data_IF_051901775744
#
_entry.id   IF_051901775744
#
_cell.length_a   1.000
_cell.length_b   1.000
_cell.length_c   1.000
_cell.angle_alpha   90.00
_cell.angle_beta   90.00
_cell.angle_gamma   90.00
#
_symmetry.space_group_name_H-M   'P 1'
#
loop_
_entity.id
_entity.type
_entity.pdbx_description
1 polymer ?
#
# COMPACT_ATOMS: atom_id res chain seq x y z
N UNK A 1 -10.68 21.76 20.95
CA UNK A 1 -12.25 21.55 20.78
C UNK A 1 -11.85 21.64 18.98
N UNK A 2 -10.84 22.29 17.74
CA UNK A 2 -10.94 21.84 17.02
C UNK A 2 -9.98 20.97 16.26
N UNK A 3 -9.28 20.08 16.99
CA UNK A 3 -9.18 18.69 16.51
C UNK A 3 -9.72 17.66 16.55
N UNK A 4 -10.99 17.48 17.28
CA UNK A 4 -12.39 16.43 17.49
C UNK A 4 -13.03 17.15 15.94
N UNK A 5 -13.30 18.67 16.07
CA UNK A 5 -13.60 18.95 14.72
C UNK A 5 -13.40 18.53 13.52
N UNK A 6 -12.01 18.58 13.78
CA UNK A 6 -11.54 18.31 11.88
C UNK A 6 -11.30 16.39 11.95
N UNK A 7 -11.35 15.90 12.96
CA UNK A 7 -11.00 14.25 13.17
C UNK A 7 -12.56 13.88 12.77
N UNK A 8 -14.05 14.23 13.20
CA UNK A 8 -15.24 14.22 12.83
C UNK A 8 -15.82 14.66 11.34
N UNK A 9 -15.05 15.39 10.53
CA UNK A 9 -14.94 15.74 9.00
C UNK A 9 -14.27 15.19 8.45
N UNK A 10 -13.02 14.71 8.59
CA UNK A 10 -12.25 13.79 7.93
C UNK A 10 -13.17 12.56 7.42
N UNK A 11 -13.36 11.85 8.65
CA UNK A 11 -14.28 10.14 9.17
C UNK A 11 -15.23 10.80 8.07
N UNK A 12 -16.28 11.74 8.17
CA UNK A 12 -17.41 11.86 7.07
C UNK A 12 -17.32 12.05 5.81
N UNK A 13 -15.85 12.83 5.11
CA UNK A 13 -15.37 12.96 3.90
C UNK A 13 -14.58 11.43 3.54
N UNK A 14 -14.35 10.72 4.29
CA UNK A 14 -13.78 9.48 3.76
C UNK A 14 -14.62 8.43 3.77
N UNK A 15 -15.91 8.43 4.47
CA UNK A 15 -17.39 7.99 4.31
C UNK A 15 -17.82 8.27 2.91
N UNK A 16 -17.89 9.33 2.76
CA UNK A 16 -18.73 9.56 1.52
C UNK A 16 -17.69 9.61 0.32
N UNK A 17 -16.56 8.81 0.59
CA UNK A 17 -15.68 8.90 -0.75
C UNK A 17 -15.21 10.02 -1.35
N UNK A 18 -15.14 11.07 -0.68
CA UNK A 18 -15.02 12.64 -1.33
C UNK A 18 -13.42 12.86 -0.37
N UNK A 19 -12.80 11.68 0.05
CA UNK A 19 -11.47 12.18 0.14
C UNK A 19 -10.78 10.61 0.45
N UNK A 20 -9.65 10.20 -0.03
CA UNK A 20 -9.39 8.63 0.08
C UNK A 20 -8.27 8.55 1.08
N UNK A 21 -8.22 7.12 1.60
CA UNK A 21 -7.07 7.15 2.95
C UNK A 21 -5.83 7.95 2.59
N UNK A 22 -4.71 8.19 1.60
CA UNK A 22 -4.10 8.80 1.50
C UNK A 22 -3.74 10.13 2.02
N UNK A 23 -4.96 10.66 1.53
CA UNK A 23 -5.14 12.12 2.03
C UNK A 23 -6.33 12.50 3.88
N UNK A 24 -6.67 11.07 4.06
CA UNK A 24 -6.85 11.29 5.45
C UNK A 24 -5.68 11.69 6.71
N UNK A 25 -4.81 10.21 5.86
CA UNK A 25 -3.80 10.52 6.55
C UNK A 25 -2.69 11.62 6.76
N UNK A 26 -2.64 12.45 5.48
CA UNK A 26 -2.27 14.10 5.24
C UNK A 26 -3.18 14.66 6.27
N UNK A 27 -4.56 14.91 6.52
CA UNK A 27 -5.15 15.33 6.88
C UNK A 27 -4.90 15.51 8.63
N UNK A 28 -4.84 14.68 9.30
CA UNK A 28 -4.71 14.08 10.16
C UNK A 28 -3.74 13.63 11.09
N UNK A 29 -2.28 14.41 10.11
CA UNK A 29 -0.81 13.83 9.99
C UNK A 29 -0.48 12.68 11.02
N UNK A 30 -0.92 11.98 10.13
CA UNK A 30 -0.52 10.73 10.14
C UNK A 30 0.90 10.11 9.72
N UNK A 31 2.08 9.54 9.83
CA UNK A 31 3.12 9.39 9.16
C UNK A 31 2.69 8.44 8.52
N UNK A 32 1.80 7.24 8.82
CA UNK A 32 1.98 6.07 8.11
C UNK A 32 0.51 5.39 7.84
N UNK A 33 0.52 4.95 6.79
CA UNK A 33 -1.14 4.25 6.83
C UNK A 33 -1.68 3.61 8.03
N UNK A 34 -0.55 2.81 8.65
CA UNK A 34 -0.99 2.05 9.39
C UNK A 34 -1.71 2.65 10.75
N UNK A 35 -0.73 3.73 10.82
CA UNK A 35 -1.38 4.80 11.97
C UNK A 35 -2.71 5.28 11.89
N UNK A 36 -3.20 5.79 10.61
CA UNK A 36 -4.75 6.08 10.38
C UNK A 36 -5.47 5.22 10.44
N UNK A 37 -4.84 3.77 9.64
CA UNK A 37 -5.83 2.31 9.67
C UNK A 37 -6.43 2.23 11.67
N UNK A 38 -5.67 2.16 12.35
CA UNK A 38 -5.45 1.87 14.04
C UNK A 38 -6.89 2.90 14.59
N UNK A 39 -6.16 4.13 13.65
CA UNK A 39 -7.33 5.33 14.33
C UNK A 39 -8.65 5.27 13.82
N UNK A 40 -8.77 4.71 12.79
CA UNK A 40 -10.57 4.60 12.19
C UNK A 40 -10.66 3.68 12.75
N UNK A 41 -10.14 2.59 12.53
CA UNK A 41 -10.59 0.88 14.03
C UNK A 41 -10.97 1.63 15.09
N UNK A 42 -10.54 2.24 15.81
CA UNK A 42 -10.97 2.37 17.10
C UNK A 42 -12.33 3.44 17.18
N UNK A 43 -12.63 3.56 16.04
CA UNK A 43 -13.86 4.39 15.97
C UNK A 43 -15.11 4.03 14.85
N UNK A 44 -14.71 2.16 14.75
CA UNK A 44 -15.60 1.13 13.74
C UNK A 44 -15.56 1.85 12.48
N UNK A 45 -14.62 2.34 12.12
CA UNK A 45 -14.55 3.14 10.96
C UNK A 45 -13.35 2.05 9.88
N UNK A 46 -14.02 1.07 9.07
CA UNK A 46 -12.83 0.20 8.75
C UNK A 46 -12.23 1.00 6.97
N UNK A 47 -10.89 0.92 6.73
CA UNK A 47 -10.55 1.14 5.55
C UNK A 47 -11.20 0.38 4.37
N UNK A 48 -11.98 1.02 3.54
CA UNK A 48 -12.52 0.82 2.56
C UNK A 48 -11.07 0.49 1.43
N UNK A 49 -10.33 0.11 1.05
CA UNK A 49 -9.12 -0.60 -0.16
C UNK A 49 -10.31 -1.09 -0.98
N UNK A 50 -10.21 0.63 -2.16
CA UNK A 50 -11.10 0.14 -3.50
C UNK A 50 -9.58 0.00 -4.36
N UNK A 51 -10.38 0.06 -5.89
CA UNK A 51 -9.46 0.15 -7.16
C UNK A 51 -8.56 1.67 -7.25
N UNK A 52 -9.51 2.31 -6.76
CA UNK A 52 -8.90 3.64 -6.95
C UNK A 52 -7.45 3.94 -5.88
N UNK A 53 -7.45 3.44 -4.55
CA UNK A 53 -6.33 3.55 -3.64
C UNK A 53 -4.99 2.23 -4.05
N UNK A 54 -5.64 1.08 -5.12
CA UNK A 54 -4.61 0.55 -5.70
C UNK A 54 -3.54 1.14 -6.92
N UNK A 55 -4.74 2.00 -7.35
CA UNK A 55 -4.09 2.58 -8.96
C UNK A 55 -3.28 3.63 -8.40
N UNK A 56 -3.60 4.07 -7.17
CA UNK A 56 -2.88 5.50 -6.99
C UNK A 56 -1.50 4.81 -6.36
N UNK A 57 -1.91 3.70 -5.63
CA UNK A 57 -0.26 2.90 -5.13
C UNK A 57 0.11 2.23 -6.00
N UNK A 58 -0.10 1.91 -7.07
CA UNK A 58 0.66 1.16 -8.57
C UNK A 58 1.32 2.50 -9.36
N UNK A 59 0.69 4.00 -9.02
CA UNK A 59 1.64 4.95 -10.15
C UNK A 59 2.89 5.94 -8.61
N UNK A 60 2.50 5.56 -7.42
CA UNK A 60 3.24 5.87 -6.56
C UNK A 60 4.70 4.87 -6.61
N UNK A 61 4.49 3.75 -6.51
CA UNK A 61 5.17 2.92 -7.03
C UNK A 61 6.27 2.75 -8.30
N UNK A 62 5.22 3.19 -9.22
CA UNK A 62 6.04 3.38 -10.52
C UNK A 62 6.94 4.26 -10.79
N UNK A 63 6.66 5.73 -10.32
CA UNK A 63 7.98 6.61 -9.64
C UNK A 63 8.61 6.11 -9.23
N UNK A 64 8.59 4.81 -8.02
CA UNK A 64 9.03 4.99 -6.94
C UNK A 64 9.87 3.47 -7.48
N UNK A 65 9.98 2.31 -8.30
CA UNK A 65 10.09 0.89 -8.74
C UNK A 65 11.49 1.10 -8.31
N UNK A 66 12.42 1.52 -8.88
CA UNK A 66 13.97 1.06 -8.80
C UNK A 66 14.62 1.89 -7.39
N UNK A 67 14.33 3.01 -6.66
CA UNK A 67 14.84 3.08 -5.49
C UNK A 67 16.08 4.44 -6.27
N UNK A 68 16.92 4.19 -5.48
CA UNK A 68 18.42 4.77 -6.03
C UNK A 68 18.77 3.99 -7.16
N UNK A 69 18.50 2.62 -7.43
CA UNK A 69 19.32 2.10 -8.79
C UNK A 69 18.30 2.16 -10.24
N UNK A 70 17.67 3.35 -10.51
CA UNK A 70 16.84 3.62 -11.52
C UNK A 70 17.98 3.41 -12.80
N UNK A 71 17.34 2.85 -13.58
CA UNK A 71 17.83 2.43 -14.59
C UNK A 71 19.56 1.19 -14.50
N UNK A 72 19.66 0.96 -13.27
CA UNK A 72 21.04 0.16 -12.82
C UNK A 72 20.42 -1.45 -13.01
N UNK A 73 19.05 -1.88 -12.29
CA UNK A 73 18.25 -3.01 -12.70
C UNK A 73 18.01 -3.21 -13.78
N UNK A 74 18.51 -4.17 -14.68
CA UNK A 74 18.00 -4.65 -15.79
C UNK A 74 17.54 -6.53 -15.60
N UNK A 75 16.25 -5.99 -15.62
CA UNK A 75 15.08 -7.60 -15.82
C UNK A 75 15.69 -8.31 -16.73
N UNK A 76 16.39 -9.35 -16.52
CA UNK A 76 16.97 -10.35 -17.71
C UNK A 76 15.66 -10.92 -18.50
N UNK A 77 15.88 -11.02 -19.78
CA UNK A 77 14.41 -11.72 -20.70
C UNK A 77 14.49 -12.98 -20.47
N UNK A 78 14.91 -14.12 -19.52
CA UNK A 78 14.15 -14.80 -19.14
C UNK A 78 13.91 -14.85 -17.57
N UNK A 79 13.07 -13.54 -17.17
CA UNK A 79 13.09 -13.45 -16.16
C UNK A 79 11.76 -14.63 -15.41
N UNK A 80 10.72 -14.57 -16.25
CA UNK A 80 9.95 -14.79 -16.24
C UNK A 80 9.49 -16.74 -16.28
N UNK A 81 11.26 -17.49 -16.89
CA UNK A 81 11.00 -18.46 -16.98
C UNK A 81 10.63 -19.94 -16.15
N UNK A 82 10.00 -20.69 -15.93
CA UNK A 82 9.58 -21.65 -15.25
C UNK A 82 10.98 -22.32 -14.34
N UNK A 83 11.05 -21.71 -12.98
CA UNK A 83 12.09 -22.27 -11.94
C UNK A 83 12.70 -23.52 -12.26
N UNK A 84 14.13 -23.78 -12.64
CA UNK A 84 14.49 -24.82 -12.69
C UNK A 84 14.15 -26.01 -11.53
N UNK A 85 13.82 -27.51 -12.24
CA UNK A 85 12.86 -28.22 -11.11
C UNK A 85 14.11 -28.72 -9.86
N UNK A 86 15.62 -28.43 -9.85
CA UNK A 86 16.47 -28.28 -8.54
C UNK A 86 15.94 -27.44 -7.66
N UNK A 87 16.42 -26.26 -8.17
CA UNK A 87 15.58 -25.12 -7.30
C UNK A 87 14.39 -25.59 -6.42
N UNK A 88 13.17 -26.02 -7.62
CA UNK A 88 11.82 -26.46 -6.97
C UNK A 88 12.18 -27.52 -5.97
N UNK A 89 12.65 -28.39 -6.22
CA UNK A 89 12.88 -29.79 -5.14
C UNK A 89 13.59 -29.09 -4.18
N UNK A 90 14.63 -28.08 -3.89
CA UNK A 90 15.17 -28.05 -2.45
C UNK A 90 13.80 -26.94 -1.98
N UNK A 91 13.13 -26.78 -2.25
CA UNK A 91 12.23 -25.72 -1.60
C UNK A 91 10.93 -27.05 -0.96
N UNK A 92 10.69 -27.99 -1.47
CA UNK A 92 9.82 -28.86 -1.82
C UNK A 92 10.46 -30.19 -0.65
N UNK A 93 11.68 -29.62 -0.05
CA UNK A 93 12.18 -31.01 0.80
C UNK A 93 12.51 -31.64 -0.05
N UNK A 94 13.11 -32.27 -1.04
CA UNK A 94 13.06 -33.36 -2.11
C UNK A 94 14.24 -33.55 -2.29
N UNK A 95 15.38 -33.47 -1.41
CA UNK A 95 16.73 -33.79 -1.96
C UNK A 95 16.72 -35.54 -2.11
N UNK A 96 17.47 -36.13 -2.69
CA UNK A 96 17.65 -37.55 -3.05
C UNK A 96 18.61 -38.02 -1.91
#
# INVERSE_FOLDING_TARGET
>A
MERKLLELWVIEAYRSGSIGGGKARELLGFSTRLELDAFFKAREVYLHYDIADIEQDQQTIRLSSLGQDQGRFVVPEDFDRPLPEEILAAFEGNEA
#
